data_IF_350937710437
#
_entry.id   IF_350937710437
#
_cell.length_a   1.000
_cell.length_b   1.000
_cell.length_c   1.000
_cell.angle_alpha   90.00
_cell.angle_beta   90.00
_cell.angle_gamma   90.00
#
_symmetry.space_group_name_H-M   'P 1'
#
loop_
_entity.id
_entity.type
_entity.pdbx_description
1 polymer ?
#
# COMPACT_ATOMS: atom_id res chain seq x y z
N UNK A 1 25.41 -31.97 46.25
CA UNK A 1 25.38 -31.51 44.90
C UNK A 1 24.16 -31.09 44.66
N UNK A 2 23.14 -30.26 44.36
CA UNK A 2 21.48 -30.08 43.82
C UNK A 2 22.29 -29.63 42.46
N UNK A 3 21.61 -30.53 41.85
CA UNK A 3 21.69 -30.20 40.12
C UNK A 3 20.66 -29.38 40.02
N UNK A 4 20.43 -28.38 39.49
CA UNK A 4 19.06 -27.70 38.90
C UNK A 4 18.38 -28.24 38.07
N UNK A 5 17.51 -28.35 38.26
CA UNK A 5 16.27 -29.13 37.50
C UNK A 5 15.88 -28.26 36.57
N UNK A 6 15.43 -28.50 35.14
CA UNK A 6 15.16 -27.46 33.95
C UNK A 6 14.14 -26.52 34.32
N UNK A 7 14.94 -25.16 34.20
CA UNK A 7 13.78 -24.24 34.80
C UNK A 7 13.04 -24.52 33.04
N UNK A 8 11.48 -24.67 33.39
CA UNK A 8 10.27 -24.90 32.72
C UNK A 8 9.97 -23.05 32.27
N UNK A 9 10.32 -22.54 31.09
CA UNK A 9 9.58 -21.43 31.19
C UNK A 9 8.52 -21.62 30.63
N UNK A 10 8.00 -20.74 31.79
CA UNK A 10 5.94 -20.76 30.85
C UNK A 10 6.22 -21.09 29.77
N UNK A 11 4.86 -21.55 28.82
CA UNK A 11 4.62 -21.62 27.53
C UNK A 11 3.76 -20.59 27.09
N UNK A 12 4.26 -19.60 26.37
CA UNK A 12 4.62 -18.29 26.11
C UNK A 12 3.33 -18.11 25.27
N UNK A 13 2.16 -17.53 25.84
CA UNK A 13 1.09 -17.08 25.43
C UNK A 13 0.57 -15.83 24.14
N UNK A 14 -0.03 -16.48 23.29
CA UNK A 14 0.05 -15.53 22.01
C UNK A 14 -1.26 -14.42 22.70
N UNK A 15 -0.56 -13.16 22.03
CA UNK A 15 -1.78 -12.07 22.52
C UNK A 15 -2.44 -11.69 21.35
N UNK A 16 -2.04 -12.16 19.72
CA UNK A 16 -3.12 -12.18 18.76
C UNK A 16 -2.72 -12.68 18.06
N UNK A 17 -3.82 -13.47 17.08
CA UNK A 17 -3.18 -13.78 15.65
C UNK A 17 -4.28 -13.46 15.07
N UNK A 18 -3.65 -12.99 13.34
CA UNK A 18 -4.00 -12.24 11.95
C UNK A 18 -4.31 -12.58 10.91
N UNK A 19 -5.04 -12.54 10.01
CA UNK A 19 -4.84 -12.84 8.64
C UNK A 19 -5.27 -11.84 7.64
N UNK A 20 -4.70 -11.48 7.00
CA UNK A 20 -4.45 -10.91 6.24
C UNK A 20 -4.75 -10.88 4.55
N UNK A 21 -5.30 -11.01 3.85
CA UNK A 21 -6.00 -11.66 2.23
C UNK A 21 -5.95 -10.64 1.34
N UNK A 22 -4.55 -10.57 0.35
CA UNK A 22 -4.38 -10.34 -0.76
C UNK A 22 -3.90 -10.21 -2.08
N UNK A 23 -4.32 -9.96 -3.10
CA UNK A 23 -3.67 -10.74 -3.94
C UNK A 23 -1.93 -10.68 -4.47
N UNK A 24 -1.63 -9.63 -4.08
CA UNK A 24 0.06 -9.21 -4.16
C UNK A 24 0.78 -10.71 -3.01
N UNK A 25 0.15 -11.07 -1.99
CA UNK A 25 0.46 -10.96 -0.88
C UNK A 25 -0.83 -12.03 -0.24
N UNK A 26 -0.78 -13.00 0.52
CA UNK A 26 -1.49 -13.22 2.06
C UNK A 26 -0.50 -13.45 3.07
N UNK A 27 -0.70 -12.18 4.53
CA UNK A 27 -0.21 -12.41 5.56
C UNK A 27 -0.43 -12.87 6.49
N UNK A 28 0.25 -13.97 7.54
CA UNK A 28 -0.31 -14.14 8.68
C UNK A 28 0.56 -13.65 10.16
N UNK A 29 -0.11 -13.12 11.01
CA UNK A 29 0.85 -12.93 11.89
C UNK A 29 0.30 -13.29 13.37
N UNK A 30 1.47 -13.43 14.27
CA UNK A 30 1.56 -14.48 15.22
C UNK A 30 2.28 -13.28 16.08
N UNK A 31 1.38 -12.85 17.27
CA UNK A 31 1.95 -11.77 18.47
C UNK A 31 2.02 -12.44 19.84
N UNK A 32 3.16 -12.41 20.43
CA UNK A 32 3.06 -12.67 21.77
C UNK A 32 3.93 -10.92 22.59
N UNK A 33 4.07 -11.44 24.21
CA UNK A 33 4.96 -10.74 24.63
C UNK A 33 6.32 -10.86 24.76
N UNK A 34 6.94 -11.89 23.70
CA UNK A 34 8.48 -12.58 23.70
C UNK A 34 8.46 -13.11 22.57
N UNK A 35 9.74 -13.49 22.11
CA UNK A 35 10.15 -14.00 21.05
C UNK A 35 9.72 -15.43 21.13
N UNK A 36 8.71 -15.85 19.91
CA UNK A 36 8.26 -16.99 19.58
C UNK A 36 8.93 -17.69 18.53
N UNK A 37 9.86 -18.80 19.13
CA UNK A 37 10.84 -19.75 18.27
C UNK A 37 9.81 -20.72 17.38
N UNK A 38 10.25 -20.58 15.81
CA UNK A 38 9.52 -20.92 15.10
C UNK A 38 10.52 -21.99 14.08
N UNK A 39 9.72 -22.98 13.72
CA UNK A 39 10.54 -23.65 12.46
C UNK A 39 8.97 -23.28 10.90
N UNK A 40 9.53 -23.42 9.70
CA UNK A 40 8.85 -23.29 8.65
C UNK A 40 9.05 -24.64 7.60
N UNK A 41 8.09 -25.60 7.17
CA UNK A 41 8.68 -26.61 6.20
C UNK A 41 7.09 -26.20 5.34
N UNK A 42 7.95 -26.42 4.01
CA UNK A 42 6.51 -26.03 3.05
C UNK A 42 6.81 -27.71 2.16
N UNK A 43 5.25 -27.97 1.58
CA UNK A 43 5.04 -29.36 1.24
C UNK A 43 4.68 -29.03 -0.20
N UNK A 44 4.71 -29.80 -0.84
CA UNK A 44 4.32 -29.90 -2.54
C UNK A 44 3.05 -30.47 -3.21
N UNK A 45 2.72 -31.85 -2.30
CA UNK A 45 1.83 -32.70 -2.61
C UNK A 45 0.89 -33.15 -1.72
N UNK A 46 -0.14 -32.83 -0.88
CA UNK A 46 -0.95 -31.55 -1.95
C UNK A 46 0.07 -30.16 -0.81
N UNK A 47 -0.16 -28.75 -1.74
CA UNK A 47 0.93 -28.17 -1.35
C UNK A 47 0.40 -27.36 -0.39
N UNK A 48 0.99 -27.04 1.02
CA UNK A 48 0.49 -26.37 2.21
C UNK A 48 2.15 -26.26 2.93
N UNK A 49 1.94 -25.22 3.87
CA UNK A 49 3.13 -24.57 4.68
C UNK A 49 2.61 -25.04 6.04
N UNK A 50 3.54 -25.16 6.63
CA UNK A 50 3.51 -25.74 7.84
C UNK A 50 4.61 -24.99 8.89
N UNK A 51 3.63 -24.80 10.07
CA UNK A 51 4.54 -23.59 10.73
C UNK A 51 4.54 -24.19 12.24
N UNK A 52 5.41 -24.50 12.47
CA UNK A 52 6.01 -25.09 14.28
C UNK A 52 6.60 -23.94 14.83
N UNK A 53 5.74 -23.77 16.17
CA UNK A 53 5.91 -23.12 17.24
C UNK A 53 6.36 -23.62 18.74
N UNK A 54 7.52 -23.17 19.27
CA UNK A 54 7.96 -23.63 20.20
C UNK A 54 7.22 -23.26 21.46
N UNK A 55 7.15 -24.07 22.54
CA UNK A 55 7.13 -23.31 23.84
C UNK A 55 5.81 -22.85 24.03
N UNK A 56 4.79 -22.41 22.95
CA UNK A 56 3.54 -22.16 22.62
C UNK A 56 2.28 -22.66 23.32
N UNK A 57 1.51 -22.18 23.97
CA UNK A 57 -0.05 -22.85 24.33
C UNK A 57 -0.93 -22.42 23.58
N UNK A 58 -1.67 -23.59 23.10
CA UNK A 58 -3.21 -23.09 22.23
C UNK A 58 -3.72 -22.18 23.10
N UNK A 59 -4.00 -21.35 22.34
CA UNK A 59 -4.95 -19.58 22.96
C UNK A 59 -6.26 -19.63 22.36
N UNK A 60 -7.05 -18.64 22.90
CA UNK A 60 -8.44 -18.49 22.16
C UNK A 60 -8.15 -17.82 21.03
N UNK A 61 -6.67 -17.02 20.56
CA UNK A 61 -7.22 -16.22 19.95
C UNK A 61 -6.06 -16.99 18.46
N UNK A 62 -5.30 -17.60 18.46
CA UNK A 62 -4.94 -18.94 17.74
C UNK A 62 -6.09 -19.75 17.08
N UNK A 63 -6.88 -20.49 17.99
CA UNK A 63 -8.20 -20.98 17.60
C UNK A 63 -8.89 -20.62 16.63
N UNK A 64 -9.26 -19.40 16.88
CA UNK A 64 -9.85 -18.56 15.72
C UNK A 64 -8.99 -18.10 14.18
N UNK A 65 -7.94 -18.25 14.28
CA UNK A 65 -7.34 -17.87 13.30
C UNK A 65 -7.70 -19.53 11.66
N UNK A 66 -8.48 -19.96 12.13
CA UNK A 66 -8.81 -20.45 11.06
C UNK A 66 -10.28 -19.85 10.16
N UNK A 67 -11.03 -19.25 11.46
CA UNK A 67 -11.91 -18.72 11.10
C UNK A 67 -11.72 -17.27 10.23
N UNK A 68 -10.70 -17.19 10.03
CA UNK A 68 -10.63 -15.71 9.21
C UNK A 68 -9.68 -16.26 8.02
N UNK A 69 -9.72 -17.47 7.69
CA UNK A 69 -9.90 -17.62 6.13
C UNK A 69 -11.09 -17.48 5.40
N UNK A 70 -10.98 -16.46 4.48
CA UNK A 70 -12.92 -16.09 3.40
C UNK A 70 -11.82 -17.14 2.45
N UNK A 71 -13.29 -17.61 1.58
CA UNK A 71 -13.17 -18.20 0.39
C UNK A 71 -12.43 -17.10 -0.83
N UNK A 72 -12.80 -15.85 -0.77
CA UNK A 72 -11.83 -15.40 -1.58
C UNK A 72 -10.68 -14.85 -1.50
N UNK A 73 -9.97 -15.45 -0.12
CA UNK A 73 -8.52 -15.48 -0.19
C UNK A 73 -7.88 -16.35 -1.33
N UNK A 74 -6.71 -16.02 -2.10
CA UNK A 74 -6.02 -16.39 -3.29
C UNK A 74 -5.09 -17.57 -3.03
N UNK A 75 -4.81 -17.46 -1.69
CA UNK A 75 -3.70 -18.86 -1.75
C UNK A 75 -4.08 -19.48 -0.56
N UNK A 76 -4.64 -19.59 0.90
CA UNK A 76 -4.91 -19.91 1.62
C UNK A 76 -6.38 -20.50 1.27
N UNK A 77 -6.48 -22.37 1.48
CA UNK A 77 -7.61 -23.38 1.36
C UNK A 77 -8.44 -23.67 2.53
N UNK A 78 -7.35 -23.40 3.81
CA UNK A 78 -7.96 -23.75 5.05
C UNK A 78 -6.60 -23.66 5.63
N UNK A 79 -6.50 -23.19 7.49
CA UNK A 79 -5.92 -23.47 8.61
C UNK A 79 -6.30 -24.53 9.70
N UNK A 80 -5.33 -25.42 10.24
CA UNK A 80 -5.72 -26.31 11.22
C UNK A 80 -4.31 -25.87 11.96
N UNK A 81 -4.76 -25.99 13.03
CA UNK A 81 -3.81 -25.73 14.33
C UNK A 81 -4.13 -26.92 15.41
N UNK A 82 -2.63 -27.84 16.11
CA UNK A 82 -2.99 -28.87 16.63
C UNK A 82 -1.68 -29.22 17.21
N UNK A 83 -1.94 -28.93 18.66
CA UNK A 83 -0.80 -29.98 19.95
C UNK A 83 0.35 -30.98 18.92
N UNK A 84 1.64 -30.86 18.06
CA UNK A 84 2.11 -31.89 17.53
C UNK A 84 3.07 -32.55 18.77
N UNK A 85 3.43 -31.98 19.37
CA UNK A 85 4.27 -32.36 20.61
C UNK A 85 4.41 -31.58 22.25
N UNK A 86 4.13 -31.96 23.15
CA UNK A 86 4.37 -31.38 24.32
C UNK A 86 4.32 -30.26 24.46
N UNK A 87 5.69 -29.72 23.84
CA UNK A 87 5.90 -27.96 23.75
C UNK A 87 6.20 -27.65 22.02
N UNK A 88 5.51 -28.11 21.32
CA UNK A 88 5.19 -27.25 19.69
C UNK A 88 3.97 -27.90 19.58
N UNK A 89 3.47 -26.85 19.08
CA UNK A 89 1.94 -26.50 18.62
C UNK A 89 2.01 -26.00 16.97
N UNK A 90 1.29 -26.70 16.39
CA UNK A 90 1.56 -26.76 15.12
C UNK A 90 0.41 -26.03 13.89
N UNK A 91 0.49 -25.00 12.88
CA UNK A 91 -0.28 -24.47 12.65
C UNK A 91 0.23 -24.96 10.92
N UNK A 92 -1.06 -25.71 9.93
CA UNK A 92 -0.71 -26.34 8.46
C UNK A 92 -1.94 -25.00 7.86
N UNK A 93 -1.03 -24.53 6.99
CA UNK A 93 -2.15 -23.40 6.15
C UNK A 93 -2.09 -24.67 4.97
N UNK A 94 -3.32 -25.37 4.50
CA UNK A 94 -3.39 -26.17 3.62
C UNK A 94 -3.69 -24.85 2.20
N UNK A 95 -2.90 -24.75 1.02
CA UNK A 95 -2.70 -23.99 -0.13
C UNK A 95 -3.84 -24.17 -1.13
N UNK A 96 -4.64 -23.63 -1.96
CA UNK A 96 -4.57 -23.76 -3.43
C UNK A 96 -4.38 -23.50 -4.20
N UNK A 97 -2.66 -23.11 -4.33
CA UNK A 97 -1.55 -23.17 -5.01
C UNK A 97 -0.34 -23.10 -4.56
N UNK A 98 0.58 -23.53 -5.34
CA UNK A 98 1.72 -22.87 -4.50
C UNK A 98 2.60 -21.92 -4.11
N UNK A 99 2.90 -21.57 -3.58
CA UNK A 99 3.70 -19.93 -3.02
C UNK A 99 4.99 -20.62 -2.80
N UNK A 100 5.68 -18.97 -2.41
CA UNK A 100 6.37 -18.79 -2.31
C UNK A 100 7.02 -18.38 -0.40
N UNK A 101 6.53 -18.78 0.48
CA UNK A 101 6.73 -18.72 1.96
C UNK A 101 8.22 -17.94 2.16
N UNK A 102 7.76 -16.51 3.42
CA UNK A 102 8.79 -16.26 3.76
C UNK A 102 8.01 -15.95 4.93
N UNK A 103 9.67 -16.17 6.13
CA UNK A 103 9.14 -16.19 7.13
C UNK A 103 10.14 -15.20 7.85
N UNK A 104 9.60 -14.72 8.92
CA UNK A 104 10.34 -14.07 9.79
C UNK A 104 9.70 -13.00 10.90
N UNK A 105 10.74 -12.89 11.79
CA UNK A 105 10.36 -12.36 13.12
C UNK A 105 10.52 -11.02 13.21
N UNK A 106 9.58 -10.18 13.74
CA UNK A 106 10.03 -8.56 14.28
C UNK A 106 9.89 -8.37 15.71
N UNK A 107 10.99 -7.44 16.15
CA UNK A 107 11.07 -6.64 17.58
C UNK A 107 9.72 -5.96 17.82
N UNK A 108 9.51 -5.95 18.84
CA UNK A 108 8.21 -4.99 19.45
C UNK A 108 8.41 -3.59 18.60
N UNK A 109 7.01 -2.79 18.62
CA UNK A 109 7.45 -1.59 18.04
C UNK A 109 5.94 -0.98 18.17
N UNK A 110 6.21 0.47 18.77
CA UNK A 110 4.71 0.73 19.07
C UNK A 110 4.52 0.71 20.27
N UNK A 111 2.72 -0.36 19.82
CA UNK A 111 2.01 -1.12 20.77
C UNK A 111 2.16 -2.59 20.27
N UNK A 112 2.95 -2.68 19.66
CA UNK A 112 3.24 -4.64 18.67
C UNK A 112 4.02 -5.13 19.77
N UNK A 113 3.64 -6.03 19.79
CA UNK A 113 4.83 -6.83 20.14
C UNK A 113 5.73 -7.76 20.08
N UNK A 114 6.25 -9.07 19.95
CA UNK A 114 7.10 -10.19 19.42
C UNK A 114 6.41 -10.52 18.30
N UNK A 115 6.10 -9.99 16.98
CA UNK A 115 5.58 -10.45 15.86
C UNK A 115 6.11 -11.82 15.09
N UNK A 116 5.62 -13.22 14.75
CA UNK A 116 6.04 -13.96 13.54
C UNK A 116 5.29 -13.61 12.46
N UNK A 117 5.70 -13.26 11.54
CA UNK A 117 5.41 -13.16 10.45
C UNK A 117 5.11 -13.99 9.09
N UNK A 118 4.45 -14.56 8.80
CA UNK A 118 4.32 -15.30 7.17
C UNK A 118 3.39 -14.80 6.03
N UNK A 119 4.28 -14.51 4.88
CA UNK A 119 3.89 -14.17 3.94
C UNK A 119 3.96 -15.12 2.96
N UNK A 120 2.67 -15.21 2.46
CA UNK A 120 2.54 -16.30 1.09
C UNK A 120 2.56 -15.54 -0.21
N UNK A 121 3.62 -15.46 -0.71
CA UNK A 121 3.49 -14.63 -2.02
C UNK A 121 3.42 -15.80 -3.35
N UNK A 122 2.29 -15.69 -4.76
CA UNK A 122 2.60 -16.65 -5.66
C UNK A 122 3.95 -16.48 -6.36
N UNK A 123 3.52 -17.67 -6.99
CA UNK A 123 5.00 -17.85 -7.28
C UNK A 123 5.37 -17.41 -8.71
N UNK A 124 4.62 -16.11 -9.07
CA UNK A 124 4.30 -15.96 -10.07
C UNK A 124 3.48 -14.51 -10.18
N UNK A 125 4.56 -13.56 -9.79
CA UNK A 125 3.43 -12.21 -9.38
C UNK A 125 2.42 -11.98 -10.93
N UNK A 126 1.06 -11.59 -10.41
CA UNK A 126 -0.06 -10.86 -11.03
C UNK A 126 0.75 -10.15 -11.54
N UNK A 127 1.13 -9.62 -12.93
CA UNK A 127 1.63 -8.51 -13.74
C UNK A 127 0.36 -7.58 -13.88
N UNK A 128 0.18 -6.05 -13.66
CA UNK A 128 -0.43 -5.33 -13.85
C UNK A 128 -0.61 -5.05 -15.29
N UNK A 129 1.18 -4.57 -16.19
CA UNK A 129 0.90 -4.79 -17.42
C UNK A 129 0.10 -5.66 -18.21
N UNK A 130 0.56 -7.05 -17.68
CA UNK A 130 -0.54 -8.13 -19.04
C UNK A 130 -1.92 -7.81 -18.80
N UNK A 131 -2.78 -7.37 -17.30
CA UNK A 131 -3.97 -7.31 -17.08
C UNK A 131 -4.12 -6.22 -17.79
N UNK A 132 -3.73 -5.01 -18.07
CA UNK A 132 -3.51 -4.04 -18.59
C UNK A 132 -3.84 -4.13 -20.35
N UNK A 133 -2.90 -5.24 -20.94
CA UNK A 133 -2.85 -5.43 -22.18
C UNK A 133 -3.94 -6.75 -22.74
N UNK A 134 -4.75 -7.36 -21.85
CA UNK A 134 -5.56 -8.13 -21.56
C UNK A 134 -7.15 -7.31 -21.65
N UNK A 135 -7.10 -6.24 -21.20
CA UNK A 135 -8.16 -5.16 -21.18
C UNK A 135 -8.28 -4.24 -22.25
N UNK A 136 -7.22 -4.13 -22.73
CA UNK A 136 -7.18 -3.10 -24.12
C UNK A 136 -6.97 -4.30 -25.66
N UNK A 137 -7.72 -5.79 -24.82
CA UNK A 137 -7.33 -6.95 -26.32
C UNK A 137 -6.30 -6.71 -27.80
N UNK A 138 -5.15 -6.58 -26.68
CA UNK A 138 -3.99 -6.63 -27.63
C UNK A 138 -3.52 -8.31 -27.77
N UNK A 139 -4.01 -9.18 -26.98
CA UNK A 139 -3.73 -10.76 -26.82
C UNK A 139 -4.51 -11.64 -27.34
N UNK A 140 -5.50 -11.13 -28.58
CA UNK A 140 -6.87 -11.76 -29.22
C UNK A 140 -6.58 -11.32 -30.66
N UNK A 141 -5.84 -11.85 -31.30
CA UNK A 141 -5.98 -11.48 -33.20
C UNK A 141 -4.97 -12.82 -33.59
N UNK A 142 -5.55 -14.11 -34.42
CA UNK A 142 -4.63 -14.46 -35.66
C UNK A 142 -3.98 -13.57 -36.27
N UNK A 143 -2.15 -13.32 -35.99
CA UNK A 143 -1.79 -12.61 -37.18
C UNK A 143 -1.50 -13.53 -38.09
N UNK A 144 -1.89 -13.26 -39.33
CA UNK A 144 -1.23 -13.79 -40.59
C UNK A 144 -0.12 -13.04 -40.95
N UNK A 145 1.31 -13.53 -41.65
CA UNK A 145 1.99 -12.55 -41.60
C UNK A 145 2.20 -11.74 -42.77
N UNK A 146 2.00 -10.41 -42.68
CA UNK A 146 2.03 -9.68 -43.59
C UNK A 146 2.81 -9.34 -44.74
N UNK A 147 2.30 -9.38 -45.96
CA UNK A 147 3.43 -9.05 -46.97
C UNK A 147 4.05 -7.61 -46.71
N UNK A 148 5.09 -7.02 -47.96
CA UNK A 148 5.82 -6.03 -47.74
C UNK A 148 5.03 -4.85 -47.49
N UNK A 149 5.82 -3.50 -47.20
CA UNK A 149 5.75 -2.69 -46.24
C UNK A 149 4.94 -1.35 -47.64
N UNK A 150 3.67 -1.05 -47.90
CA UNK A 150 3.22 -0.01 -48.51
C UNK A 150 3.85 1.40 -48.27
N UNK A 151 4.90 2.04 -48.92
CA UNK A 151 5.25 3.35 -48.95
C UNK A 151 4.04 4.72 -48.82
N UNK A 152 3.57 4.56 -47.54
CA UNK A 152 2.90 5.83 -47.58
C UNK A 152 2.28 5.96 -45.71
N UNK A 153 3.20 6.68 -44.90
CA UNK A 153 2.55 6.80 -43.75
C UNK A 153 1.13 7.62 -43.47
N UNK A 154 -0.06 6.89 -43.23
CA UNK A 154 -0.92 7.24 -43.12
C UNK A 154 -0.82 8.54 -42.42
N UNK A 155 -1.71 9.59 -42.06
CA UNK A 155 -1.49 10.54 -41.17
C UNK A 155 -2.34 9.99 -40.16
N UNK A 156 -2.07 9.88 -38.92
CA UNK A 156 -2.80 9.14 -37.66
C UNK A 156 -3.88 9.82 -37.29
N UNK A 157 -5.10 9.64 -38.10
CA UNK A 157 -6.20 10.24 -37.21
C UNK A 157 -6.27 10.68 -35.77
N UNK A 158 -6.52 11.92 -35.31
CA UNK A 158 -6.05 12.73 -34.04
C UNK A 158 -6.91 12.50 -33.17
N UNK A 159 -7.36 10.97 -32.98
CA UNK A 159 -8.17 10.59 -31.67
C UNK A 159 -8.14 9.86 -31.00
N UNK A 160 -6.33 8.63 -31.17
CA UNK A 160 -5.75 8.03 -30.49
C UNK A 160 -5.13 8.66 -29.22
N UNK A 161 -5.77 9.32 -28.21
CA UNK A 161 -5.05 10.04 -27.07
C UNK A 161 -5.28 8.72 -25.75
N UNK A 162 -3.88 8.15 -26.32
CA UNK A 162 -3.70 7.16 -24.23
C UNK A 162 -4.68 7.60 -23.46
N UNK A 163 -5.02 7.28 -22.40
CA UNK A 163 -5.47 7.52 -20.98
C UNK A 163 -4.73 7.94 -20.66
N UNK A 164 -5.00 8.77 -19.48
CA UNK A 164 -4.03 9.52 -18.46
C UNK A 164 -4.22 8.36 -17.32
N UNK A 165 -3.17 8.17 -16.55
CA UNK A 165 -3.19 7.08 -15.59
C UNK A 165 -3.12 7.37 -14.24
N UNK A 166 -3.59 7.53 -13.21
CA UNK A 166 -3.65 7.82 -11.92
C UNK A 166 -3.64 7.35 -11.18
N UNK A 167 -2.41 7.23 -10.33
CA UNK A 167 -2.49 5.97 -9.42
C UNK A 167 -2.73 6.72 -8.23
N UNK A 168 -3.65 5.57 -7.44
CA UNK A 168 -4.01 6.28 -6.26
C UNK A 168 -3.78 5.59 -4.91
N UNK A 169 -2.69 5.92 -3.99
CA UNK A 169 -2.57 5.11 -2.52
C UNK A 169 -3.40 5.34 -1.84
N UNK A 170 -3.90 4.63 -1.34
CA UNK A 170 -4.72 4.64 0.15
C UNK A 170 -3.34 4.32 1.36
N UNK A 171 -3.06 5.21 1.47
CA UNK A 171 -2.27 5.57 3.08
C UNK A 171 -2.36 3.94 4.02
N UNK A 172 -1.87 3.55 4.54
CA UNK A 172 -1.72 2.20 5.50
C UNK A 172 -2.00 0.81 5.10
N UNK A 173 -3.16 0.43 5.79
CA UNK A 173 -3.15 -0.76 5.70
C UNK A 173 -3.03 -2.37 6.01
N UNK A 174 -4.08 -3.32 6.20
CA UNK A 174 -3.65 -4.20 7.27
C UNK A 174 -3.19 -4.21 8.83
N UNK A 175 -1.90 -4.78 8.51
CA UNK A 175 -1.25 -4.51 10.23
C UNK A 175 -1.12 -3.18 10.55
N UNK A 176 -1.10 -2.44 9.89
CA UNK A 176 -0.61 -0.88 9.92
C UNK A 176 -2.38 0.35 9.94
N UNK A 177 -2.58 0.56 11.14
CA UNK A 177 -3.84 1.56 11.41
C UNK A 177 -3.83 2.68 10.43
N UNK A 178 -2.71 3.12 10.47
CA UNK A 178 -2.90 4.79 10.35
C UNK A 178 -3.01 5.46 12.12
N UNK A 179 -2.92 6.96 11.96
CA UNK A 179 -3.85 6.87 12.62
C UNK A 179 -4.86 6.74 13.40
N UNK A 180 -5.42 6.88 14.63
CA UNK A 180 -6.50 6.79 15.21
C UNK A 180 -7.37 7.38 16.27
N UNK A 181 -8.69 7.79 15.52
CA UNK A 181 -9.45 9.18 16.67
C UNK A 181 -10.40 8.70 17.36
N UNK A 182 -9.83 9.61 18.10
CA UNK A 182 -10.81 9.64 19.51
C UNK A 182 -12.14 8.53 19.87
N UNK A 183 -12.64 8.42 18.45
CA UNK A 183 -13.81 7.44 18.17
C UNK A 183 -13.82 6.33 18.09
N UNK A 184 -12.31 5.55 17.85
CA UNK A 184 -11.84 4.11 17.11
C UNK A 184 -11.90 4.43 15.64
N UNK A 185 -11.94 5.45 15.25
CA UNK A 185 -12.55 5.76 13.53
C UNK A 185 -10.28 5.37 13.05
N UNK A 186 -10.46 4.31 12.50
CA UNK A 186 -8.87 3.73 11.82
C UNK A 186 -8.65 4.81 10.22
N UNK A 187 -7.38 5.24 10.41
CA UNK A 187 -6.88 6.06 9.11
C UNK A 187 -7.20 5.46 8.02
N UNK A 188 -6.70 4.47 7.98
CA UNK A 188 -6.75 3.73 6.93
C UNK A 188 -7.92 3.17 6.55
N UNK A 189 -9.25 2.93 6.99
CA UNK A 189 -10.80 2.45 6.75
C UNK A 189 -10.86 3.93 5.99
N UNK A 190 -10.64 5.34 6.54
CA UNK A 190 -10.99 6.53 5.97
C UNK A 190 -10.55 6.48 4.61
N UNK A 191 -9.10 6.09 4.56
CA UNK A 191 -8.62 7.04 3.34
C UNK A 191 -8.81 5.87 2.17
N UNK A 192 -9.00 4.55 2.78
CA UNK A 192 -9.39 3.76 1.50
C UNK A 192 -10.87 3.99 0.67
N UNK A 193 -11.28 4.85 1.71
CA UNK A 193 -13.25 4.97 1.60
C UNK A 193 -13.06 5.91 0.11
N UNK A 194 -11.94 6.86 0.72
CA UNK A 194 -12.06 8.32 0.10
C UNK A 194 -11.64 7.86 -1.23
N UNK A 195 -10.54 6.98 -1.69
CA UNK A 195 -9.63 6.37 -2.78
C UNK A 195 -10.40 5.77 -3.57
N UNK A 196 -11.28 5.37 -3.24
CA UNK A 196 -12.53 4.20 -3.84
C UNK A 196 -13.37 4.84 -4.42
N UNK A 197 -13.76 6.33 -3.80
CA UNK A 197 -14.78 6.97 -4.59
C UNK A 197 -13.93 8.20 -5.46
N UNK A 198 -12.67 8.64 -5.28
CA UNK A 198 -11.80 9.20 -6.20
C UNK A 198 -11.64 8.38 -7.27
N UNK A 199 -11.39 6.84 -7.05
CA UNK A 199 -11.60 6.14 -8.23
C UNK A 199 -12.63 6.12 -9.13
N UNK A 200 -13.53 5.93 -8.50
CA UNK A 200 -14.94 6.02 -9.30
C UNK A 200 -15.09 6.99 -10.27
N UNK A 201 -14.64 8.47 -9.74
CA UNK A 201 -14.76 10.06 -10.43
C UNK A 201 -13.76 9.93 -11.38
N UNK A 202 -12.47 9.23 -11.67
CA UNK A 202 -11.62 9.21 -12.60
C UNK A 202 -11.77 8.35 -13.43
N UNK A 203 -12.79 7.16 -13.20
CA UNK A 203 -12.83 5.90 -14.59
C UNK A 203 -14.07 6.83 -14.70
N UNK A 204 -15.14 7.47 -14.65
CA UNK A 204 -15.55 7.80 -15.27
C UNK A 204 -15.52 8.94 -15.98
N UNK A 205 -14.51 10.06 -16.13
CA UNK A 205 -13.57 10.83 -17.04
C UNK A 205 -13.01 10.20 -18.00
N UNK A 206 -14.22 11.06 -19.27
CA UNK A 206 -13.67 10.47 -20.43
C UNK A 206 -11.52 10.54 -20.34
N UNK A 207 -11.10 9.65 -20.80
CA UNK A 207 -9.78 9.54 -21.04
C UNK A 207 -8.76 9.62 -19.97
N UNK A 208 -9.45 9.12 -18.56
CA UNK A 208 -8.94 9.22 -17.69
C UNK A 208 -8.94 7.65 -17.14
N UNK A 209 -8.17 7.20 -16.53
CA UNK A 209 -7.83 5.96 -15.58
C UNK A 209 -7.43 5.77 -14.11
N UNK A 210 -7.71 5.27 -13.04
CA UNK A 210 -7.55 4.62 -11.94
C UNK A 210 -7.36 3.90 -11.73
N UNK A 211 -5.79 3.39 -10.97
CA UNK A 211 -5.32 2.26 -10.26
C UNK A 211 -5.05 2.68 -9.32
N UNK A 212 -5.37 1.36 -7.87
CA UNK A 212 -5.12 1.72 -6.87
C UNK A 212 -3.70 0.68 -6.07
N UNK A 213 -3.19 1.31 -5.35
CA UNK A 213 -1.78 0.43 -4.59
C UNK A 213 -2.49 -0.77 -3.78
N UNK A 214 -3.56 -0.27 -3.18
CA UNK A 214 -4.68 -1.43 -2.46
C UNK A 214 -5.72 -0.93 -2.23
N UNK A 215 -6.85 -2.28 -2.81
CA UNK A 215 -8.96 -1.82 -3.42
C UNK A 215 -9.11 -2.86 -2.07
N UNK A 216 -8.09 -3.14 -0.83
CA UNK A 216 -9.09 -3.91 0.41
C UNK A 216 -8.15 -3.47 1.82
N UNK A 217 -8.32 -3.93 3.12
CA UNK A 217 -7.79 -3.71 3.58
C UNK A 217 -6.37 -4.36 3.99
N UNK A 218 -5.39 -4.50 3.27
CA UNK A 218 -3.82 -5.26 3.33
C UNK A 218 -2.95 -4.37 3.62
N UNK A 219 -1.95 -4.53 3.94
CA UNK A 219 -0.71 -3.51 4.19
C UNK A 219 0.19 -3.45 3.04
N UNK A 220 0.58 -2.47 2.09
CA UNK A 220 1.80 -2.81 1.07
C UNK A 220 2.97 -1.55 1.18
N UNK A 221 4.04 -2.10 1.46
CA UNK A 221 5.34 -1.37 1.72
C UNK A 221 5.73 -0.30 1.02
N UNK A 222 5.98 0.90 1.38
CA UNK A 222 6.23 2.17 0.56
C UNK A 222 7.00 2.07 -0.55
N UNK A 223 8.09 1.49 -0.53
CA UNK A 223 8.29 0.84 -2.00
C UNK A 223 7.73 0.03 -2.91
N UNK A 224 6.25 -0.81 -2.71
CA UNK A 224 5.70 -1.04 -3.65
C UNK A 224 4.84 -0.58 -3.82
N UNK A 225 4.28 0.45 -3.25
CA UNK A 225 3.65 1.22 -3.89
C UNK A 225 4.24 2.35 -4.98
N UNK A 226 5.40 2.64 -4.58
CA UNK A 226 6.12 2.82 -6.01
C UNK A 226 6.05 2.29 -7.13
N UNK A 227 6.46 0.99 -6.71
CA UNK A 227 6.62 0.18 -7.93
C UNK A 227 5.03 0.12 -8.51
N UNK A 228 3.93 0.20 -7.52
CA UNK A 228 2.86 -0.41 -8.58
C UNK A 228 2.36 1.01 -9.73
N UNK A 229 2.87 2.07 -9.37
CA UNK A 229 2.82 3.10 -10.14
C UNK A 229 3.45 3.14 -11.07
N UNK A 230 4.48 3.05 -11.04
CA UNK A 230 5.50 2.44 -12.06
C UNK A 230 4.87 1.70 -13.21
N UNK A 231 5.09 0.24 -12.75
CA UNK A 231 4.31 -0.90 -13.43
C UNK A 231 3.60 -0.38 -14.19
N UNK A 232 1.95 0.13 -14.05
CA UNK A 232 1.30 0.55 -14.80
C UNK A 232 1.23 2.18 -15.35
N UNK A 233 2.69 2.39 -15.58
CA UNK A 233 3.46 3.91 -16.17
C UNK A 233 1.62 5.14 -15.92
N UNK A 234 1.78 5.34 -14.49
CA UNK A 234 1.47 6.42 -14.02
C UNK A 234 2.06 7.61 -14.40
N UNK A 235 0.83 8.11 -14.96
CA UNK A 235 0.74 10.04 -14.97
C UNK A 235 1.00 10.87 -14.14
N UNK A 236 -0.02 10.66 -12.53
CA UNK A 236 0.28 10.81 -11.60
C UNK A 236 -0.09 10.08 -10.57
N UNK A 237 0.79 10.11 -9.28
CA UNK A 237 0.87 9.49 -8.22
C UNK A 237 0.05 10.31 -7.18
N UNK A 238 -0.99 10.27 -6.29
CA UNK A 238 -1.56 10.90 -5.21
C UNK A 238 -1.88 9.62 -4.19
N UNK A 239 -0.61 9.63 -3.12
CA UNK A 239 -1.29 9.16 -1.93
C UNK A 239 -2.64 9.76 -0.80
N UNK A 240 -3.14 9.28 -0.33
CA UNK A 240 -4.12 9.89 1.10
C UNK A 240 -4.41 9.54 2.18
N UNK A 241 -4.38 10.67 2.76
CA UNK A 241 -4.18 10.31 4.34
C UNK A 241 -4.83 11.37 5.04
N UNK A 242 -5.16 10.70 6.32
CA UNK A 242 -5.89 11.76 7.49
C UNK A 242 -5.21 11.49 8.85
N UNK A 243 -4.18 12.01 8.62
CA UNK A 243 -3.18 11.74 10.17
C UNK A 243 -3.50 12.66 11.25
N UNK A 244 -2.73 12.10 12.53
CA UNK A 244 -2.78 12.61 13.82
C UNK A 244 -1.89 13.83 13.88
N UNK A 245 -2.38 14.93 14.42
CA UNK A 245 -1.12 15.99 14.94
C UNK A 245 -1.10 15.76 16.36
N UNK A 246 0.18 16.32 17.16
CA UNK A 246 0.08 15.97 18.34
C UNK A 246 -0.95 17.06 19.29
N UNK A 247 -1.41 18.00 18.70
CA UNK A 247 -2.46 19.35 19.20
C UNK A 247 -4.02 18.85 18.55
N UNK A 248 -4.39 18.04 19.24
CA UNK A 248 -5.86 17.78 19.19
C UNK A 248 -6.59 19.18 18.75
N UNK A 249 -6.39 20.35 18.68
CA UNK A 249 -6.63 21.16 18.24
C UNK A 249 -6.36 21.36 16.31
N UNK A 250 -5.70 20.82 16.02
CA UNK A 250 -5.05 21.59 14.94
C UNK A 250 -6.03 20.63 13.85
N UNK A 251 -6.57 21.89 12.48
CA UNK A 251 -7.09 21.40 11.66
C UNK A 251 -6.73 22.01 10.66
N UNK A 252 -7.77 21.25 9.24
CA UNK A 252 -7.56 22.05 8.00
C UNK A 252 -6.84 20.30 7.40
N UNK A 253 -6.89 20.85 5.91
CA UNK A 253 -5.91 19.89 5.26
C UNK A 253 -4.93 20.44 4.61
N UNK A 254 -4.13 19.58 4.24
CA UNK A 254 -2.60 19.52 3.60
C UNK A 254 -2.41 18.94 2.49
N UNK A 255 -1.44 19.30 1.31
CA UNK A 255 -0.91 18.82 0.44
C UNK A 255 0.71 19.05 0.16
N UNK A 256 1.21 17.72 0.09
CA UNK A 256 2.53 17.71 0.19
C UNK A 256 3.49 17.01 -0.96
N UNK A 257 4.27 17.76 -1.08
CA UNK A 257 4.99 17.14 -2.75
C UNK A 257 6.64 16.78 -1.52
N UNK A 258 7.59 15.90 -2.83
CA UNK A 258 8.94 15.52 -2.21
C UNK A 258 9.58 16.79 -2.45
N UNK A 259 11.00 16.67 -1.41
CA UNK A 259 12.01 17.56 -1.47
C UNK A 259 13.21 16.54 -0.94
N UNK A 260 14.22 17.18 -1.29
CA UNK A 260 15.07 16.60 -0.99
C UNK A 260 16.36 17.42 -0.85
N UNK A 261 16.16 18.89 -0.79
CA UNK A 261 17.04 19.77 -0.12
C UNK A 261 16.82 20.15 1.54
N UNK A 262 15.63 18.87 2.00
CA UNK A 262 14.74 19.22 3.79
C UNK A 262 13.21 19.78 3.44
N UNK A 263 12.77 19.52 4.78
CA UNK A 263 11.29 20.08 5.07
C UNK A 263 11.27 21.88 4.86
N UNK A 264 10.16 21.86 4.11
CA UNK A 264 9.45 23.35 4.48
C UNK A 264 9.14 23.98 5.70
N UNK A 265 9.11 22.98 6.16
CA UNK A 265 8.51 23.11 8.06
C UNK A 265 8.61 22.28 9.09
N UNK A 266 8.71 22.17 9.94
CA UNK A 266 9.11 21.07 11.27
C UNK A 266 7.80 20.22 11.54
N UNK A 267 6.57 20.87 10.93
CA UNK A 267 5.54 20.30 10.73
C UNK A 267 5.58 18.97 9.84
N UNK A 268 6.08 19.05 8.43
CA UNK A 268 6.46 18.82 7.49
C UNK A 268 7.51 17.48 7.57
N UNK A 269 8.30 18.14 8.29
CA UNK A 269 9.67 16.93 8.88
C UNK A 269 9.03 16.16 9.55
N UNK A 270 8.27 16.53 10.61
CA UNK A 270 7.72 14.90 11.72
C UNK A 270 6.62 14.35 10.75
N UNK A 271 5.99 14.95 10.30
CA UNK A 271 4.73 13.69 9.14
C UNK A 271 5.71 13.15 8.47
N UNK A 272 6.89 13.61 7.39
CA UNK A 272 7.18 13.05 6.71
C UNK A 272 8.11 11.60 7.41
N UNK A 273 8.71 12.02 8.70
CA UNK A 273 9.44 10.94 9.26
C UNK A 273 8.16 9.85 10.05
N UNK A 274 7.29 10.27 10.50
CA UNK A 274 6.26 9.17 10.94
C UNK A 274 5.64 8.30 9.95
N UNK A 275 5.45 9.07 8.56
CA UNK A 275 5.09 8.28 7.44
C UNK A 275 5.92 7.44 7.10
N UNK A 276 7.15 7.57 7.39
CA UNK A 276 8.56 6.94 6.40
C UNK A 276 8.26 5.68 7.53
N UNK A 277 7.87 5.72 8.87
CA UNK A 277 8.32 4.59 9.89
C UNK A 277 6.76 3.77 9.43
N UNK A 278 6.03 3.78 8.51
CA UNK A 278 4.67 2.83 8.32
C UNK A 278 5.12 1.82 7.94
N UNK A 279 6.54 1.03 7.70
CA UNK A 279 7.10 0.00 7.03
C UNK A 279 7.43 -0.72 8.19
N UNK A 280 7.95 -0.11 9.56
CA UNK A 280 8.14 -0.85 10.55
C UNK A 280 7.20 -1.41 11.22
N UNK A 281 5.91 -0.82 11.22
CA UNK A 281 4.60 -1.17 12.02
C UNK A 281 3.76 -1.86 11.11
N UNK A 282 3.74 -1.82 9.93
CA UNK A 282 3.23 -3.09 8.44
C UNK A 282 4.12 -4.08 8.85
N UNK A 283 5.18 -4.42 9.21
CA UNK A 283 6.01 -5.20 9.20
C UNK A 283 6.52 -5.61 7.97
N UNK A 284 7.50 -5.09 7.79
CA UNK A 284 8.32 -4.81 6.61
C UNK A 284 9.60 -5.91 7.02
N UNK A 285 10.59 -6.85 6.48
CA UNK A 285 11.29 -7.48 6.25
C UNK A 285 12.81 -6.31 6.59
N UNK A 286 12.91 -5.66 6.87
CA UNK A 286 14.26 -4.20 6.72
C UNK A 286 15.73 -5.31 6.60
N UNK A 287 15.74 -6.26 6.41
CA UNK A 287 17.31 -7.14 6.52
C UNK A 287 17.36 -7.70 5.27
N UNK A 288 16.38 -7.81 4.06
CA UNK A 288 15.98 -8.01 2.57
C UNK A 288 16.58 -6.98 2.09
N UNK A 289 17.64 -6.28 2.01
CA UNK A 289 18.27 -5.19 1.37
C UNK A 289 18.19 -5.56 -0.52
N UNK A 290 16.47 -5.31 -0.40
CA UNK A 290 16.78 -5.26 -1.60
C UNK A 290 17.87 -4.10 -2.71
N UNK A 291 18.84 -4.83 -3.47
CA UNK A 291 20.11 -4.00 -4.06
C UNK A 291 19.46 -2.71 -4.54
N UNK A 292 18.28 -2.92 -5.62
CA UNK A 292 17.62 -1.98 -6.43
C UNK A 292 16.56 -0.58 -5.78
N UNK A 293 16.61 -0.94 -4.10
CA UNK A 293 15.92 0.74 -3.58
C UNK A 293 17.34 1.41 -3.33
N UNK A 294 18.79 1.19 -3.31
CA UNK A 294 19.71 1.80 -2.71
C UNK A 294 20.32 2.25 -4.14
N UNK A 295 19.81 2.09 -5.08
CA UNK A 295 20.82 3.12 -6.74
C UNK A 295 19.78 3.86 -7.51
N UNK A 296 18.42 3.64 -6.94
CA UNK A 296 17.37 4.50 -7.59
C UNK A 296 17.10 5.88 -7.19
N UNK A 297 18.27 6.41 -6.64
CA UNK A 297 18.11 7.76 -5.85
C UNK A 297 18.87 9.15 -6.54
N UNK A 298 19.82 8.94 -7.73
CA UNK A 298 20.02 10.02 -8.63
C UNK A 298 19.96 10.25 -9.52
N UNK A 299 19.19 10.72 -10.58
CA UNK A 299 18.95 11.89 -11.35
C UNK A 299 18.42 13.23 -11.40
N UNK A 300 18.86 13.88 -12.81
CA UNK A 300 18.20 15.03 -12.77
C UNK A 300 16.21 15.28 -13.09
N UNK A 301 16.44 13.89 -13.49
CA UNK A 301 14.67 14.00 -13.85
C UNK A 301 13.82 14.00 -12.75
N UNK A 302 14.27 14.32 -11.47
CA UNK A 302 13.79 14.37 -9.99
C UNK A 302 13.17 15.94 -9.98
N UNK A 303 14.35 16.63 -10.08
CA UNK A 303 13.68 18.11 -10.45
C UNK A 303 12.66 18.50 -10.75
N UNK A 304 11.69 17.99 -12.18
CA UNK A 304 11.40 18.04 -13.35
C UNK A 304 9.85 17.53 -12.56
N UNK A 305 10.17 16.52 -11.89
CA UNK A 305 9.02 15.74 -11.54
C UNK A 305 8.34 16.46 -10.41
N UNK A 306 9.30 17.01 -9.14
CA UNK A 306 9.07 18.22 -7.85
C UNK A 306 8.18 18.99 -8.29
N UNK A 307 8.63 19.86 -9.60
CA UNK A 307 8.36 20.54 -10.29
C UNK A 307 6.68 20.57 -10.89
N UNK A 308 6.73 19.37 -11.61
CA UNK A 308 5.13 19.01 -11.63
C UNK A 308 4.23 18.18 -10.35
N UNK A 309 4.53 18.20 -9.47
CA UNK A 309 4.48 17.62 -8.32
C UNK A 309 4.05 18.86 -7.83
N UNK A 310 4.46 20.13 -7.39
CA UNK A 310 4.32 20.76 -6.90
C UNK A 310 2.66 21.83 -7.64
N UNK A 311 3.20 22.00 -9.02
CA UNK A 311 1.86 22.04 -10.00
C UNK A 311 0.09 21.69 -9.62
N UNK A 312 0.40 20.16 -9.58
CA UNK A 312 -0.67 19.59 -9.62
C UNK A 312 -0.88 19.42 -7.96
N UNK A 313 -0.38 19.77 -7.12
CA UNK A 313 -0.18 19.94 -5.63
C UNK A 313 -0.97 20.77 -5.17
N UNK A 314 -0.84 22.52 -5.97
CA UNK A 314 -1.62 23.73 -6.03
C UNK A 314 -3.25 23.32 -6.35
N UNK A 315 -3.50 22.80 -7.66
CA UNK A 315 -4.55 22.56 -8.08
C UNK A 315 -5.65 21.63 -7.12
N UNK A 316 -4.88 20.74 -6.39
CA UNK A 316 -5.18 20.08 -5.77
C UNK A 316 -5.99 20.46 -4.27
N UNK A 317 -4.97 21.22 -3.85
CA UNK A 317 -5.02 21.95 -2.68
C UNK A 317 -6.00 23.40 -2.54
N UNK A 318 -6.26 23.89 -4.04
CA UNK A 318 -7.17 25.04 -4.17
C UNK A 318 -8.40 24.24 -4.19
N UNK A 319 -8.60 22.87 -4.54
CA UNK A 319 -9.97 22.31 -4.65
C UNK A 319 -9.90 22.12 -3.08
N UNK A 320 -9.57 21.21 -2.30
CA UNK A 320 -9.44 20.73 -0.95
C UNK A 320 -10.28 22.21 -0.36
N UNK A 321 -9.57 23.33 -0.50
CA UNK A 321 -9.82 24.52 0.21
C UNK A 321 -11.41 24.77 0.24
N UNK A 322 -11.82 24.43 -0.61
CA UNK A 322 -13.38 24.94 -0.67
C UNK A 322 -14.20 23.78 0.23
N UNK A 323 -13.62 22.77 0.29
CA UNK A 323 -14.68 21.69 1.21
C UNK A 323 -14.16 21.63 2.88
N UNK A 324 -13.09 21.77 2.82
CA UNK A 324 -12.41 22.24 4.42
C UNK A 324 -11.22 23.22 4.51
N UNK A 325 -11.40 23.18 5.64
CA UNK A 325 -9.90 25.26 5.91
C UNK A 325 -8.81 24.21 5.16
N UNK A 326 -8.31 25.28 4.94
CA UNK A 326 -6.41 25.12 4.88
C UNK A 326 -5.70 24.85 6.08
N UNK A 327 -5.04 23.70 6.54
CA UNK A 327 -4.23 23.95 7.38
C UNK A 327 -3.09 25.00 7.49
N UNK A 328 -2.45 25.19 5.84
CA UNK A 328 -1.54 25.59 5.09
C UNK A 328 -1.77 25.97 3.80
N UNK A 329 -1.98 27.63 3.76
CA UNK A 329 -2.06 27.75 2.16
C UNK A 329 -1.39 27.35 1.11
N UNK A 330 -0.24 27.20 1.33
CA UNK A 330 0.55 26.28 0.07
C UNK A 330 0.94 25.04 0.34
N UNK A 331 0.97 24.00 -1.17
CA UNK A 331 1.98 23.07 -0.74
C UNK A 331 3.10 22.95 -0.44
N UNK A 332 3.11 22.02 1.16
CA UNK A 332 4.53 21.76 1.91
C UNK A 332 5.12 20.91 1.09
N UNK A 333 6.71 21.06 1.14
CA UNK A 333 7.59 19.80 0.78
C UNK A 333 7.93 19.01 1.93
N UNK A 334 8.77 17.86 1.87
CA UNK A 334 9.60 16.81 3.03
C UNK A 334 10.18 15.32 2.06
N UNK A 335 10.83 14.87 2.67
CA UNK A 335 11.13 13.47 2.41
C UNK A 335 10.79 12.26 2.72
N UNK A 336 9.28 12.29 1.67
CA UNK A 336 8.44 11.58 1.79
C UNK A 336 8.88 10.35 0.96
N UNK A 337 8.88 8.90 1.46
CA UNK A 337 9.25 7.88 0.68
C UNK A 337 8.39 7.61 -0.08
N UNK A 338 6.92 7.49 0.29
CA UNK A 338 6.47 7.18 -0.90
C UNK A 338 6.29 8.07 -2.07
N UNK A 339 6.32 9.18 -1.71
CA UNK A 339 6.54 10.07 -2.89
C UNK A 339 8.16 10.14 -4.03
N UNK A 340 9.19 9.25 -3.90
CA UNK A 340 10.02 8.79 -4.49
C UNK A 340 10.01 8.38 -5.91
N UNK A 341 8.67 8.67 -6.28
CA UNK A 341 8.87 7.87 -7.60
C UNK A 341 9.84 9.39 -9.17
N UNK A 342 10.86 8.70 -9.10
CA UNK A 342 11.70 9.92 -10.17
C UNK A 342 11.10 10.05 -11.34
N UNK A 343 10.08 9.62 -11.80
CA UNK A 343 9.31 9.62 -13.22
C UNK A 343 7.76 10.56 -13.09
N UNK A 344 7.22 10.23 -11.76
CA UNK A 344 5.71 9.96 -11.95
C UNK A 344 5.80 11.53 -10.83
N UNK A 345 4.94 12.57 -11.39
CA UNK A 345 4.29 13.64 -10.96
C UNK A 345 3.53 12.85 -9.44
N UNK A 346 4.24 13.56 -8.30
CA UNK A 346 3.72 12.51 -6.45
C UNK A 346 3.27 13.70 -5.81
N UNK A 347 1.99 12.93 -4.94
CA UNK A 347 1.63 14.22 -4.27
C UNK A 347 1.12 13.21 -3.03
N UNK A 348 1.08 14.12 -1.77
CA UNK A 348 0.17 13.49 -0.55
C UNK A 348 -0.34 14.35 0.27
N UNK A 349 -1.81 13.99 0.31
CA UNK A 349 -2.77 14.64 0.49
C UNK A 349 -3.55 13.96 2.14
N UNK A 350 -3.04 15.13 2.70
CA UNK A 350 -3.73 15.67 3.93
C UNK A 350 -5.47 15.37 4.05
N UNK A 351 -6.55 15.14 3.76
CA UNK A 351 -7.65 14.87 3.62
C UNK A 351 -8.24 16.19 5.50
N UNK A 352 -8.11 15.06 6.03
CA UNK A 352 -8.33 16.16 7.70
C UNK A 352 -7.16 15.88 8.41
N UNK A 353 -7.26 16.01 10.16
CA UNK A 353 -6.40 15.47 11.17
C UNK A 353 -7.76 14.34 12.08
N UNK A 354 -7.78 13.15 11.95
CA UNK A 354 -7.96 12.62 12.58
C UNK A 354 -8.46 12.60 14.24
N UNK A 355 -7.16 13.32 14.34
CA UNK A 355 -6.86 13.41 15.85
C UNK A 355 -7.78 14.15 16.48
N UNK A 356 -8.32 15.36 16.01
CA UNK A 356 -9.71 16.32 15.59
C UNK A 356 -11.13 15.86 15.86
N UNK A 357 -11.63 15.77 17.16
CA UNK A 357 -12.94 15.32 16.72
C UNK A 357 -14.29 15.48 15.94
N UNK A 358 -13.74 17.07 15.46
CA UNK A 358 -14.92 17.59 14.65
C UNK A 358 -14.61 17.19 13.21
N UNK A 359 -13.62 16.88 12.44
CA UNK A 359 -12.78 16.47 11.99
C UNK A 359 -12.76 14.94 11.63
N UNK A 360 -12.84 14.35 12.77
CA UNK A 360 -12.75 12.86 12.44
C UNK A 360 -14.86 12.64 12.01
N UNK A 361 -15.45 13.57 12.95
CA UNK A 361 -16.92 12.79 12.55
C UNK A 361 -17.04 12.99 10.84
N UNK A 362 -16.64 14.27 10.15
CA UNK A 362 -16.21 14.79 8.85
C UNK A 362 -15.59 13.38 8.09
N UNK A 363 -14.77 13.17 8.52
CA UNK A 363 -13.82 12.56 8.25
C UNK A 363 -14.73 10.45 7.83
N UNK A 364 -16.04 10.37 8.78
CA UNK A 364 -16.62 8.95 8.71
C UNK A 364 -17.85 9.51 7.89
N UNK A 365 -18.08 10.39 7.17
CA UNK A 365 -19.28 10.70 6.85
C UNK A 365 -18.96 10.42 5.52
N UNK A 366 -19.95 9.73 4.47
CA UNK A 366 -19.84 9.14 3.80
C UNK A 366 -20.27 10.25 2.60
N UNK A 367 -20.83 11.39 2.52
CA UNK A 367 -20.68 12.51 2.13
C UNK A 367 -20.03 13.54 2.15
N UNK A 368 -18.99 13.44 3.22
CA UNK A 368 -17.84 14.25 2.94
C UNK A 368 -16.59 13.91 2.57
N UNK A 369 -16.24 12.29 2.62
CA UNK A 369 -15.45 11.64 2.18
C UNK A 369 -16.08 11.86 0.21
N UNK A 370 -16.90 11.75 -0.07
CA UNK A 370 -17.96 12.15 -1.56
C UNK A 370 -17.13 13.58 -2.05
N UNK A 371 -17.32 14.71 -1.05
CA UNK A 371 -16.73 15.64 -0.87
C UNK A 371 -15.36 15.84 -1.34
N UNK A 372 -14.83 15.07 -0.45
CA UNK A 372 -13.19 15.33 -0.88
C UNK A 372 -13.14 14.62 -2.05
N UNK A 373 -13.28 13.82 -2.20
CA UNK A 373 -12.67 12.90 -3.65
C UNK A 373 -13.10 14.00 -4.94
N UNK A 374 -14.29 14.29 -4.79
CA UNK A 374 -14.66 15.23 -6.09
C UNK A 374 -13.24 16.55 -6.35
N UNK A 375 -13.90 17.20 -5.20
CA UNK A 375 -12.17 18.32 -4.69
C UNK A 375 -11.18 17.90 -5.41
N UNK A 376 -10.45 16.86 -5.22
CA UNK A 376 -9.36 15.92 -5.62
C UNK A 376 -9.38 16.09 -7.40
N UNK A 377 -10.51 15.31 -7.50
CA UNK A 377 -10.72 14.74 -8.82
C UNK A 377 -10.98 16.33 -9.94
N UNK A 378 -11.39 17.25 -9.38
CA UNK A 378 -11.58 18.75 -9.81
C UNK A 378 -9.92 19.36 -10.44
N UNK A 379 -9.08 18.86 -8.95
CA UNK A 379 -7.98 19.51 -9.10
C UNK A 379 -7.12 18.79 -9.93
N UNK A 380 -7.35 17.56 -10.14
CA UNK A 380 -6.48 16.92 -10.67
C UNK A 380 -6.65 16.88 -12.53
N UNK A 381 -8.02 17.12 -12.43
CA UNK A 381 -8.76 17.60 -13.87
C UNK A 381 -8.35 18.93 -14.68
N UNK A 382 -8.40 19.96 -13.82
CA UNK A 382 -7.56 21.38 -14.37
C UNK A 382 -5.49 21.36 -14.21
N UNK A 383 -5.22 20.39 -13.75
CA UNK A 383 -3.77 20.34 -13.83
C UNK A 383 -4.00 19.83 -15.17
N UNK A 384 -4.19 18.35 -16.03
CA UNK A 384 -4.07 17.92 -17.11
C UNK A 384 -4.43 18.69 -18.42
N UNK A 385 -6.08 19.34 -17.98
CA UNK A 385 -6.28 20.49 -18.83
C UNK A 385 -5.09 20.93 -19.70
N UNK A 386 -4.18 21.50 -18.65
CA UNK A 386 -3.23 22.70 -18.98
C UNK A 386 -1.58 21.96 -18.92
N UNK A 387 -1.45 20.33 -18.32
CA UNK A 387 -0.18 19.81 -18.79
C UNK A 387 -0.67 18.90 -19.40
N UNK A 388 -0.72 18.21 -20.51
CA UNK A 388 -1.17 17.12 -20.90
C UNK A 388 0.14 16.30 -21.15
N UNK A 389 -0.44 15.08 -20.67
CA UNK A 389 0.72 14.15 -20.18
C UNK A 389 1.47 13.69 -21.99
N UNK A 390 2.50 13.97 -21.92
CA UNK A 390 3.54 13.74 -23.20
C UNK A 390 3.58 12.47 -23.58
N UNK A 391 3.44 12.21 -25.37
CA UNK A 391 3.03 11.06 -25.67
C UNK A 391 3.98 9.98 -25.58
N UNK A 392 4.17 9.10 -24.86
CA UNK A 392 5.56 7.89 -24.47
C UNK A 392 6.23 7.55 -25.91
N UNK A 393 7.11 7.60 -26.11
CA UNK A 393 7.82 7.20 -27.34
C UNK A 393 7.52 5.69 -26.63
N UNK A 394 6.76 4.31 -27.84
CA UNK A 394 7.18 3.34 -27.95
C UNK A 394 8.36 2.60 -27.58
N UNK A 395 8.92 1.81 -26.48
CA UNK A 395 10.19 1.44 -26.49
C UNK A 395 9.91 0.33 -27.34
N UNK A 396 11.06 0.44 -28.15
CA UNK A 396 10.64 -0.54 -29.16
C UNK A 396 11.59 -1.89 -28.71
N UNK A 397 10.91 -2.96 -28.93
CA UNK A 397 12.00 -4.02 -28.73
C UNK A 397 13.12 -3.74 -29.51
N UNK A 398 14.45 -4.01 -28.24
CA UNK A 398 15.82 -4.88 -29.02
C UNK A 398 15.79 -6.11 -28.40
#
# INVERSE_FOLDING_TARGET
>A
MLVPGPVWSAAARIASARLWPAQDYTRVIIEGPAPIPHQLRALKDPPRVVLDLEGVELSPELERLPTYVQPADPYIAGIRIARNSPDMLRIVLDLKTETRPQLFALPPVATFGHRVVLDLYPLTPADPLMALLEERGALGGDRKPAGDPPDRFPEAKRNDRRKIIVALDAGHGGEDPGAVGQRGTFEKDVVLAIARKLRTLIDAEPGMRATMTRDDDYFVPLATRVKKAQAVQADLFVSIHADAFRERSARGSSVFALSEGGASSAAAKWLAQKENAADLIGGVNLDVRDPVLARTLIDLSQTAQISDSLKVGRHVLDGIGTVNPLHKPAVEQAGFAVLKAPDIPSILVETAFISNPDEELKLRSARHQMEFAQSMHDGIRRYFASNPPLARARSGNA
#
